data_IF_561249181093
#
_entry.id   IF_561249181093
#
_cell.length_a   1.000
_cell.length_b   1.000
_cell.length_c   1.000
_cell.angle_alpha   90.00
_cell.angle_beta   90.00
_cell.angle_gamma   90.00
#
_symmetry.space_group_name_H-M   'P 1'
#
loop_
_entity.id
_entity.type
_entity.pdbx_description
1 polymer ?
#
# COMPACT_ATOMS: atom_id res chain seq x y z
N UNK A 1 19.75 11.60 -12.96
CA UNK A 1 18.69 10.03 -12.69
C UNK A 1 17.58 10.80 -11.76
N UNK A 2 16.31 9.85 -11.84
CA UNK A 2 15.51 10.73 -11.08
C UNK A 2 15.56 10.71 -9.36
N UNK A 3 16.79 10.05 -8.80
CA UNK A 3 17.13 10.10 -7.34
C UNK A 3 18.18 11.04 -7.17
N UNK A 4 19.10 11.78 -8.61
CA UNK A 4 19.75 12.82 -8.25
C UNK A 4 18.98 14.03 -8.27
N UNK A 5 17.97 14.05 -8.67
CA UNK A 5 16.85 15.13 -8.80
C UNK A 5 15.47 14.85 -7.33
N UNK A 6 15.79 14.49 -6.52
CA UNK A 6 14.91 14.01 -5.48
C UNK A 6 15.26 15.20 -4.30
N UNK A 7 16.08 16.07 -4.48
CA UNK A 7 16.44 17.28 -3.51
C UNK A 7 17.73 16.81 -2.98
N UNK A 8 18.10 17.82 -1.47
CA UNK A 8 19.04 17.27 -0.50
C UNK A 8 18.94 16.69 0.43
N UNK A 9 17.73 16.37 1.06
CA UNK A 9 17.30 15.18 1.72
C UNK A 9 17.10 13.96 1.47
N UNK A 10 17.68 13.78 0.16
CA UNK A 10 17.01 12.52 -0.08
C UNK A 10 18.03 11.27 -0.09
N UNK A 11 17.45 10.44 1.53
CA UNK A 11 18.39 9.29 2.14
C UNK A 11 17.91 7.55 1.68
N UNK A 12 19.17 7.37 1.08
CA UNK A 12 18.49 5.80 0.56
C UNK A 12 19.62 5.25 1.54
N UNK A 13 18.67 3.65 1.85
CA UNK A 13 18.80 2.82 3.43
C UNK A 13 18.94 1.70 2.59
N UNK A 14 19.96 0.60 2.14
CA UNK A 14 19.92 -0.68 1.45
C UNK A 14 19.49 -1.60 2.81
N UNK A 15 19.11 -2.17 2.50
CA UNK A 15 18.46 -3.64 3.85
C UNK A 15 16.95 -3.78 3.13
N UNK A 16 16.64 -4.96 4.20
CA UNK A 16 15.10 -5.33 3.60
C UNK A 16 13.79 -3.72 4.51
N UNK A 17 13.28 -4.01 3.43
CA UNK A 17 12.74 -2.73 3.87
C UNK A 17 11.74 -2.88 5.30
N UNK A 18 11.64 -3.91 5.98
CA UNK A 18 11.11 -4.18 6.62
C UNK A 18 11.23 -4.02 8.01
N UNK A 19 12.40 -4.21 8.35
CA UNK A 19 13.53 -4.16 9.04
C UNK A 19 14.27 -3.29 9.09
N UNK A 20 14.85 -2.51 8.04
CA UNK A 20 15.30 -1.20 8.03
C UNK A 20 13.59 0.02 8.51
N UNK A 21 12.65 -0.73 8.85
CA UNK A 21 11.61 0.43 8.93
C UNK A 21 11.24 0.37 10.02
N UNK A 22 11.53 -1.06 10.84
CA UNK A 22 10.88 -1.21 11.91
C UNK A 22 12.15 -0.26 13.47
N UNK A 23 13.12 -0.19 12.32
CA UNK A 23 14.43 0.80 13.11
C UNK A 23 14.69 2.38 13.10
N UNK A 24 12.89 2.78 12.17
CA UNK A 24 13.04 4.23 12.11
C UNK A 24 12.12 4.51 13.45
N UNK A 25 12.35 6.13 13.68
CA UNK A 25 11.43 6.21 15.14
C UNK A 25 10.13 5.78 14.61
N UNK A 26 9.05 5.87 15.59
CA UNK A 26 8.13 5.97 15.68
C UNK A 26 7.05 7.32 15.26
N UNK A 27 6.20 7.22 15.00
CA UNK A 27 5.42 8.53 14.73
C UNK A 27 6.46 9.49 13.93
N UNK A 28 7.29 9.19 13.18
CA UNK A 28 8.32 10.18 12.25
C UNK A 28 7.71 10.00 10.95
N UNK A 29 7.09 9.53 10.44
CA UNK A 29 6.60 9.80 8.92
C UNK A 29 4.70 9.95 8.46
N UNK A 30 4.45 11.12 7.75
CA UNK A 30 3.42 11.29 7.51
C UNK A 30 3.02 10.82 6.44
N UNK A 31 3.67 10.48 5.41
CA UNK A 31 3.81 9.60 4.26
C UNK A 31 4.25 8.08 4.58
N UNK A 32 4.11 7.29 4.64
CA UNK A 32 4.89 5.81 3.76
C UNK A 32 3.72 5.00 2.62
N UNK A 33 4.66 5.01 2.06
CA UNK A 33 4.43 4.42 0.34
C UNK A 33 5.05 2.93 -0.06
N UNK A 34 4.14 2.33 -0.09
CA UNK A 34 4.92 0.44 -0.24
C UNK A 34 4.49 0.56 -2.15
N UNK A 35 5.44 -0.09 -2.59
CA UNK A 35 5.59 0.24 -3.80
C UNK A 35 7.06 -1.05 -4.16
N UNK A 36 6.41 -2.62 -3.67
CA UNK A 36 7.20 -3.82 -3.30
C UNK A 36 6.77 -4.77 -4.38
N UNK A 37 5.28 -4.48 -5.05
CA UNK A 37 4.35 -5.99 -5.24
C UNK A 37 4.33 -5.96 -6.66
N UNK A 38 5.31 -5.03 -7.68
CA UNK A 38 5.20 -4.91 -9.01
C UNK A 38 5.71 -6.12 -9.64
N UNK A 39 6.47 -6.35 -9.03
CA UNK A 39 7.27 -7.75 -9.17
C UNK A 39 6.42 -9.73 -9.02
N UNK A 40 7.28 -10.54 -9.39
CA UNK A 40 6.19 -11.98 -9.43
C UNK A 40 6.42 -12.45 -8.03
N UNK A 41 7.11 -11.96 -7.43
CA UNK A 41 7.21 -12.04 -5.94
C UNK A 41 6.75 -11.21 -5.30
N UNK A 42 5.24 -11.80 -4.27
CA UNK A 42 4.72 -10.59 -3.36
C UNK A 42 5.91 -10.89 -2.24
N UNK A 43 6.33 -9.77 -1.30
CA UNK A 43 6.90 -10.14 -0.23
C UNK A 43 5.85 -10.52 0.84
N UNK A 44 5.65 -11.64 1.39
CA UNK A 44 4.71 -11.39 2.30
C UNK A 44 4.82 -11.06 3.46
N UNK A 45 6.03 -11.06 3.80
CA UNK A 45 6.37 -10.37 5.11
C UNK A 45 6.10 -8.82 4.82
N UNK A 46 5.91 -8.36 3.81
CA UNK A 46 4.85 -6.85 3.45
C UNK A 46 3.73 -6.43 3.79
N UNK A 47 2.58 -7.68 3.91
CA UNK A 47 1.59 -7.67 3.70
C UNK A 47 0.66 -8.50 4.86
N UNK A 48 1.06 -8.43 5.92
CA UNK A 48 0.68 -9.06 7.16
C UNK A 48 -0.22 -7.70 8.04
N UNK A 49 -0.94 -8.47 9.24
CA UNK A 49 -1.68 -7.77 10.08
C UNK A 49 -0.54 -6.65 10.99
N UNK A 50 0.33 -7.55 11.31
CA UNK A 50 2.01 -7.17 11.92
C UNK A 50 2.93 -6.24 11.13
N UNK A 51 2.55 -6.17 9.55
CA UNK A 51 3.10 -5.36 9.22
C UNK A 51 2.16 -3.76 8.76
N UNK A 52 1.24 -4.58 9.16
CA UNK A 52 0.11 -2.78 9.19
C UNK A 52 0.30 -2.58 10.39
N UNK A 53 0.40 -3.18 11.85
CA UNK A 53 0.41 -2.80 12.74
C UNK A 53 2.22 -1.81 13.13
N UNK A 54 3.31 -2.26 12.31
CA UNK A 54 4.54 -1.68 12.20
C UNK A 54 4.32 0.11 11.74
N UNK A 55 3.37 -0.47 10.17
CA UNK A 55 3.37 1.17 9.37
C UNK A 55 2.55 1.47 10.35
N UNK A 56 1.60 1.64 11.01
CA UNK A 56 0.87 2.90 11.75
C UNK A 56 1.70 3.11 13.13
N UNK A 57 2.54 2.04 13.25
CA UNK A 57 3.41 2.59 14.65
C UNK A 57 4.44 3.49 14.11
N UNK A 58 5.03 3.60 12.70
CA UNK A 58 5.75 4.75 12.29
C UNK A 58 5.37 5.82 11.68
N UNK A 59 3.97 6.00 11.38
CA UNK A 59 3.10 6.96 11.01
C UNK A 59 3.20 7.99 12.24
N UNK A 60 2.52 9.31 11.74
CA UNK A 60 1.80 10.25 12.33
C UNK A 60 0.62 10.01 12.97
N UNK A 61 -0.03 10.34 13.94
CA UNK A 61 -1.76 10.33 14.52
C UNK A 61 -2.34 11.12 13.00
N UNK A 62 -2.03 11.39 12.28
CA UNK A 62 -2.92 12.00 11.01
C UNK A 62 -1.81 11.60 9.49
N UNK A 63 -1.28 10.68 9.88
CA UNK A 63 -0.40 10.40 8.81
C UNK A 63 -1.02 9.20 7.88
N UNK A 64 -0.79 9.11 6.66
CA UNK A 64 -1.29 8.07 5.66
C UNK A 64 -0.68 6.97 5.03
N UNK A 65 -0.90 5.97 5.20
CA UNK A 65 -0.65 4.55 4.20
C UNK A 65 -0.66 4.80 2.65
N UNK A 66 0.33 4.60 1.90
CA UNK A 66 -0.42 4.30 0.41
C UNK A 66 0.23 3.31 0.00
N UNK A 67 -0.19 2.29 -0.50
CA UNK A 67 -0.19 1.02 -0.99
C UNK A 67 -0.28 1.12 -2.64
N UNK A 68 1.12 0.63 -3.48
CA UNK A 68 1.04 0.33 -5.07
C UNK A 68 0.79 -1.12 -4.69
N UNK A 69 -0.36 -1.66 -5.51
CA UNK A 69 -0.97 -2.88 -5.50
C UNK A 69 -0.80 -3.76 -6.41
N UNK A 70 -0.45 -3.25 -8.11
CA UNK A 70 -0.42 -3.51 -9.29
C UNK A 70 0.34 -5.07 -8.92
N UNK A 71 -0.29 -5.86 -9.39
CA UNK A 71 0.08 -7.22 -9.73
C UNK A 71 -0.62 -8.01 -10.79
N UNK A 72 0.02 -8.96 -11.17
CA UNK A 72 -0.03 -9.42 -12.71
C UNK A 72 -0.70 -10.80 -12.38
N UNK A 73 -0.59 -11.60 -11.20
CA UNK A 73 -1.00 -12.83 -10.79
C UNK A 73 -1.75 -12.78 -9.66
N UNK A 74 -1.63 -12.00 -9.12
CA UNK A 74 -2.23 -11.73 -7.00
C UNK A 74 -3.20 -10.52 -7.08
N UNK A 75 -4.37 -10.78 -6.80
CA UNK A 75 -5.04 -9.97 -6.17
C UNK A 75 -4.88 -9.21 -5.08
N UNK A 76 -3.56 -8.72 -5.21
CA UNK A 76 -2.90 -7.43 -3.81
C UNK A 76 -4.02 -6.70 -3.44
N UNK A 77 -4.60 -6.31 -4.42
CA UNK A 77 -5.64 -5.00 -4.24
C UNK A 77 -6.42 -5.85 -2.80
N UNK A 78 -7.18 -6.96 -3.04
CA UNK A 78 -8.38 -7.35 -2.30
C UNK A 78 -7.62 -8.13 -1.04
N UNK A 79 -6.19 -8.49 -0.75
CA UNK A 79 -5.71 -8.47 0.42
C UNK A 79 -5.55 -7.32 1.22
N UNK A 80 -5.13 -6.49 0.80
CA UNK A 80 -4.84 -4.83 0.96
C UNK A 80 -5.57 -4.37 1.45
N UNK A 81 -7.19 -4.30 0.76
CA UNK A 81 -7.94 -3.92 1.13
C UNK A 81 -8.51 -4.66 2.78
N UNK A 82 -8.52 -5.75 2.50
CA UNK A 82 -8.37 -6.61 3.79
C UNK A 82 -8.02 -6.39 4.97
N UNK A 83 -7.01 -6.37 4.81
CA UNK A 83 -5.53 -5.33 5.72
C UNK A 83 -5.95 -4.17 5.90
N UNK A 84 -6.19 -3.20 5.33
CA UNK A 84 -6.39 -1.53 6.42
C UNK A 84 -7.86 -2.20 6.72
N UNK A 85 -9.22 -2.57 6.42
CA UNK A 85 -10.18 -2.65 7.31
C UNK A 85 -10.21 -3.05 8.32
N UNK A 86 -9.36 -4.56 8.43
CA UNK A 86 -9.72 -5.44 9.18
C UNK A 86 -8.41 -4.51 10.98
N UNK A 87 -7.51 -3.39 10.31
CA UNK A 87 -7.39 -2.70 10.92
C UNK A 87 -7.80 -1.41 11.54
N UNK A 88 -9.41 -1.38 10.63
CA UNK A 88 -9.97 -0.21 11.41
C UNK A 88 -10.10 1.28 10.43
N UNK A 89 -8.98 1.07 9.59
CA UNK A 89 -8.34 2.18 8.77
C UNK A 89 -9.82 2.67 7.98
N UNK A 90 -9.91 3.76 7.89
CA UNK A 90 -10.56 4.61 6.40
C UNK A 90 -9.74 4.30 5.30
N UNK A 91 -10.50 3.72 4.80
CA UNK A 91 -9.16 3.58 2.84
C UNK A 91 -10.22 3.97 1.56
N UNK A 92 -9.42 3.77 0.81
CA UNK A 92 -10.09 4.44 -0.40
C UNK A 92 -8.84 3.69 -1.96
N UNK A 93 -9.67 2.97 -2.91
CA UNK A 93 -8.24 2.43 -3.78
C UNK A 93 -9.02 3.11 -4.88
N UNK A 94 -7.85 3.11 -6.31
CA UNK A 94 -8.29 3.87 -6.84
C UNK A 94 -7.38 2.92 -8.43
N UNK A 95 -8.17 2.54 -9.60
CA UNK A 95 -6.86 2.00 -10.83
C UNK A 95 -6.67 3.48 -11.25
N UNK A 96 -5.74 4.17 -11.70
CA UNK A 96 -4.75 5.33 -12.60
C UNK A 96 -4.55 4.55 -13.95
N UNK A 97 -5.94 4.26 -14.35
CA UNK A 97 -5.51 4.18 -15.82
C UNK A 97 -4.43 5.40 -16.94
N UNK A 98 -3.73 4.36 -17.17
CA UNK A 98 -2.56 5.31 -18.33
C UNK A 98 -3.10 5.98 -19.23
N UNK A 99 -3.94 5.16 -20.15
CA UNK A 99 -4.98 6.08 -21.39
C UNK A 99 -3.58 6.17 -22.32
N UNK A 100 -3.30 7.70 -22.74
CA UNK A 100 -2.77 8.44 -23.91
C UNK A 100 -1.02 8.35 -23.12
N UNK A 101 -1.40 8.54 -21.53
CA UNK A 101 0.22 8.77 -21.37
C UNK A 101 1.10 7.29 -21.28
N UNK A 102 0.83 6.15 -21.76
CA UNK A 102 1.15 5.00 -22.42
C UNK A 102 2.21 5.09 -23.13
N UNK A 103 2.07 6.56 -24.32
CA UNK A 103 2.72 6.48 -25.08
C UNK A 103 4.41 7.56 -24.69
N UNK A 104 4.25 8.19 -23.48
CA UNK A 104 5.08 8.32 -22.85
C UNK A 104 5.84 7.12 -21.93
N UNK A 105 5.75 6.23 -21.26
CA UNK A 105 6.17 5.56 -21.25
C UNK A 105 5.23 5.38 -19.21
N UNK A 106 3.70 5.66 -19.12
CA UNK A 106 3.22 5.72 -18.12
C UNK A 106 2.86 4.03 -18.06
N UNK A 107 2.33 3.70 -16.94
CA UNK A 107 1.70 2.27 -16.73
C UNK A 107 0.69 2.33 -16.11
N UNK A 108 -0.24 1.86 -16.04
CA UNK A 108 -1.51 1.39 -15.37
C UNK A 108 -1.48 1.16 -14.35
N UNK A 109 -1.80 1.66 -12.89
CA UNK A 109 -1.39 1.46 -11.71
C UNK A 109 -2.60 0.43 -11.20
N UNK A 110 -2.54 -0.14 -9.69
CA UNK A 110 -3.48 -0.15 -8.08
C UNK A 110 -3.03 0.37 -7.32
N UNK A 111 -3.95 1.15 -6.73
CA UNK A 111 -3.33 2.36 -5.96
C UNK A 111 -4.28 1.92 -4.42
N UNK A 112 -3.87 1.71 -3.08
CA UNK A 112 -4.62 1.94 -2.59
C UNK A 112 -4.60 3.01 -1.09
N UNK A 113 -4.96 3.87 -0.69
CA UNK A 113 -4.28 5.10 0.47
C UNK A 113 -5.48 4.51 1.83
N UNK A 114 -5.04 4.54 2.65
CA UNK A 114 -5.31 4.31 4.06
C UNK A 114 -4.81 4.89 5.27
N UNK A 115 -5.88 5.68 6.38
CA UNK A 115 -5.72 6.63 7.22
C UNK A 115 -6.46 6.34 8.43
N UNK A 116 -6.26 6.40 9.68
CA UNK A 116 -6.76 6.44 11.18
C UNK A 116 -7.97 6.72 10.68
N UNK A 117 -8.17 7.92 10.16
CA UNK A 117 -9.20 9.04 10.14
C UNK A 117 -9.99 9.07 8.79
N UNK A 118 -11.03 9.44 8.22
CA UNK A 118 -11.47 9.79 6.70
C UNK A 118 -11.09 10.77 6.18
N UNK A 119 -10.88 11.44 7.84
CA UNK A 119 -10.68 13.47 7.66
C UNK A 119 -9.71 13.78 7.14
N UNK A 120 -8.82 12.73 7.48
CA UNK A 120 -7.14 12.69 7.11
C UNK A 120 -6.93 12.51 5.41
N UNK A 121 -8.03 11.36 4.57
CA UNK A 121 -8.96 11.56 2.99
C UNK A 121 -9.19 12.39 2.68
N UNK A 122 -9.74 13.55 3.13
CA UNK A 122 -11.00 14.46 2.46
C UNK A 122 -10.11 14.88 1.12
N UNK A 123 -9.11 15.13 0.79
CA UNK A 123 -8.58 15.66 -0.36
C UNK A 123 -8.89 14.73 -1.29
N UNK A 124 -8.90 13.25 -1.18
CA UNK A 124 -8.38 11.84 -1.82
C UNK A 124 -10.09 11.99 -2.21
N UNK A 125 -10.66 11.69 -0.99
CA UNK A 125 -12.35 11.69 -1.02
C UNK A 125 -13.02 12.06 -2.36
N UNK A 126 -13.07 13.52 -2.51
CA UNK A 126 -13.13 14.48 -3.84
C UNK A 126 -13.00 14.13 -5.08
N UNK A 127 -11.89 13.20 -5.21
CA UNK A 127 -11.15 13.22 -6.36
C UNK A 127 -11.88 11.99 -7.06
N UNK A 128 -11.51 12.49 -8.94
CA UNK A 128 -12.55 11.51 -9.40
C UNK A 128 -12.10 10.07 -9.36
N UNK A 129 -13.10 8.93 -9.44
CA UNK A 129 -11.65 7.35 -9.65
C UNK A 129 -11.59 7.00 -8.36
N UNK A 130 -11.12 7.89 -6.95
CA UNK A 130 -10.96 7.29 -5.83
C UNK A 130 -12.75 6.36 -5.21
N UNK A 131 -12.38 5.20 -4.82
CA UNK A 131 -13.81 4.62 -4.08
C UNK A 131 -13.45 4.34 -2.86
N UNK A 132 -14.19 3.88 -1.88
CA UNK A 132 -14.42 4.10 -0.72
C UNK A 132 -13.81 2.42 -0.60
N UNK A 133 -12.90 1.80 -0.02
CA UNK A 133 -12.80 0.46 0.24
C UNK A 133 -13.94 0.22 1.12
N UNK A 134 -14.29 -1.22 0.94
CA UNK A 134 -15.25 -1.79 1.95
C UNK A 134 -14.75 -3.51 2.72
N UNK A 135 -14.71 -4.08 3.41
CA UNK A 135 -13.60 -5.08 4.28
C UNK A 135 -13.96 -5.87 2.45
N UNK A 136 -13.73 -6.78 1.70
CA UNK A 136 -14.12 -8.29 1.27
C UNK A 136 -14.93 -8.79 1.89
N UNK A 137 -16.08 -9.59 1.56
CA UNK A 137 -16.36 -10.89 1.89
C UNK A 137 -15.45 -11.81 1.88
N UNK A 138 -15.54 -13.02 3.05
CA UNK A 138 -15.21 -14.22 3.22
C UNK A 138 -13.90 -14.06 2.84
N UNK A 139 -13.16 -13.31 3.50
CA UNK A 139 -11.21 -13.05 3.03
C UNK A 139 -10.70 -13.01 4.70
N UNK A 140 -10.19 -13.93 5.18
CA UNK A 140 -8.92 -14.34 6.06
C UNK A 140 -7.73 -13.26 6.13
N UNK A 141 -7.50 -12.10 6.49
CA UNK A 141 -6.13 -11.20 6.57
C UNK A 141 -5.15 -12.32 6.87
N UNK A 142 -4.04 -11.86 6.28
CA UNK A 142 -2.64 -12.47 6.56
C UNK A 142 -1.95 -12.13 7.76
N UNK A 143 -1.36 -12.99 8.39
CA UNK A 143 -0.63 -12.46 9.34
C UNK A 143 1.21 -13.40 9.04
N UNK A 144 1.95 -12.47 9.74
CA UNK A 144 3.23 -13.59 9.80
C UNK A 144 3.29 -14.89 9.50
N UNK A 145 2.29 -15.36 10.41
CA UNK A 145 2.36 -17.07 10.60
C UNK A 145 1.25 -17.49 9.72
N UNK A 146 0.45 -17.15 8.90
CA UNK A 146 -0.67 -17.41 8.05
C UNK A 146 -0.48 -16.30 6.76
N UNK A 147 -0.96 -17.10 5.87
CA UNK A 147 -0.78 -16.75 3.95
C UNK A 147 -1.49 -17.65 3.81
N UNK A 148 -1.98 -17.46 2.64
CA UNK A 148 -3.04 -18.40 1.57
C UNK A 148 -2.79 -17.73 0.14
N UNK A 149 -2.19 -18.11 -0.47
CA UNK A 149 -1.21 -17.75 -1.41
C UNK A 149 -2.46 -18.13 -2.75
N UNK A 150 -3.38 -19.22 -2.60
CA UNK A 150 -4.29 -19.78 -3.56
C UNK A 150 -4.96 -18.82 -3.20
N UNK A 151 -5.83 -18.50 -2.67
CA UNK A 151 -6.89 -17.23 -2.46
C UNK A 151 -7.22 -16.45 -3.55
N UNK A 152 -5.40 -15.94 -3.70
CA UNK A 152 -5.15 -14.27 -4.31
C UNK A 152 -4.92 -14.88 -6.27
N UNK A 153 -5.15 -15.61 -6.19
CA UNK A 153 -4.58 -16.32 -7.47
C UNK A 153 -5.56 -15.32 -8.87
N UNK A 154 -5.48 -14.72 -9.37
CA UNK A 154 -6.41 -14.38 -10.62
C UNK A 154 -6.25 -15.39 -11.35
N UNK A 155 -7.35 -16.25 -11.16
CA UNK A 155 -7.90 -17.09 -12.51
C UNK A 155 -8.15 -15.79 -13.79
N UNK A 156 -7.38 -16.41 -15.03
CA UNK A 156 -7.31 -15.88 -16.29
C UNK A 156 -8.55 -16.59 -17.05
#
# INVERSE_FOLDING_TARGET
>A
TFLSQCGSNCQVIIGDGRLELARAPNKSLDLLLLDAFSSDSVPMHLISREAVQLYLAKLVPDGVLMFHVSNRYLNVEKLVSSLVTDAGLAAYSRFDDAGDLRKFGKSSAYHIVAARRIEDLQPIARRQGWNRVIQPADYQPWTDDYSNLLSLIRWH
#
